data_IF_292873514924
#
_entry.id   IF_292873514924
#
_cell.length_a   1.000
_cell.length_b   1.000
_cell.length_c   1.000
_cell.angle_alpha   90.00
_cell.angle_beta   90.00
_cell.angle_gamma   90.00
#
_symmetry.space_group_name_H-M   'P 1'
#
loop_
_entity.id
_entity.type
_entity.pdbx_description
1 polymer ?
#
# COMPACT_ATOMS: atom_id res chain seq x y z
N UNK A 1 1.37 2.03 -27.02
CA UNK A 1 2.49 0.96 -26.81
C UNK A 1 2.10 1.90 -24.89
N UNK A 2 2.29 3.43 -24.86
CA UNK A 2 2.16 4.10 -23.58
C UNK A 2 1.26 3.78 -22.41
N UNK A 3 0.05 3.44 -23.35
CA UNK A 3 -0.94 2.34 -22.19
C UNK A 3 -0.58 1.13 -21.71
N UNK A 4 -0.03 0.22 -22.07
CA UNK A 4 0.66 -0.74 -21.82
C UNK A 4 1.85 -0.51 -20.43
N UNK A 5 2.46 0.49 -20.96
CA UNK A 5 3.29 0.91 -19.75
C UNK A 5 2.92 1.75 -18.65
N UNK A 6 1.69 2.41 -18.77
CA UNK A 6 1.19 2.38 -17.68
C UNK A 6 0.25 2.02 -16.76
N UNK A 7 -0.31 1.31 -17.37
CA UNK A 7 -1.16 -0.47 -16.80
C UNK A 7 -0.54 -0.72 -16.45
N UNK A 8 1.21 -1.35 -16.98
CA UNK A 8 2.22 -2.59 -15.91
C UNK A 8 2.55 -1.98 -14.87
N UNK A 9 2.52 -0.59 -14.74
CA UNK A 9 3.76 0.09 -13.58
C UNK A 9 2.38 0.35 -12.52
N UNK A 10 1.42 0.80 -12.55
CA UNK A 10 0.25 1.21 -12.06
C UNK A 10 -0.19 -0.73 -10.95
N UNK A 11 -0.05 -1.54 -12.10
CA UNK A 11 -0.18 -2.62 -11.21
C UNK A 11 1.00 -3.50 -10.48
N UNK A 12 1.84 -3.27 -11.22
CA UNK A 12 3.78 -3.84 -10.41
C UNK A 12 3.22 -2.67 -9.08
N UNK A 13 3.08 -1.38 -9.00
CA UNK A 13 3.19 -0.86 -7.81
C UNK A 13 2.08 -1.14 -7.00
N UNK A 14 0.95 -1.24 -7.32
CA UNK A 14 -0.11 -1.51 -6.54
C UNK A 14 0.12 -2.89 -5.43
N UNK A 15 0.74 -3.81 -6.19
CA UNK A 15 0.82 -5.18 -5.94
C UNK A 15 2.25 -5.41 -5.17
N UNK A 16 3.75 -4.56 -5.12
CA UNK A 16 4.68 -4.30 -4.86
C UNK A 16 4.91 -5.02 -3.43
N UNK A 17 4.17 -5.05 -2.64
CA UNK A 17 3.85 -5.41 -1.02
C UNK A 17 3.93 -6.99 -1.22
N UNK A 18 3.17 -7.11 -1.96
CA UNK A 18 2.57 -8.75 -1.83
C UNK A 18 3.55 -9.67 -1.62
N UNK A 19 5.05 -9.92 -2.26
CA UNK A 19 6.19 -10.57 -2.58
C UNK A 19 6.54 -10.02 -1.13
N UNK A 20 6.66 -9.09 -0.21
CA UNK A 20 7.01 -9.02 1.31
C UNK A 20 6.16 -9.45 2.08
N UNK A 21 4.82 -9.23 2.49
CA UNK A 21 4.16 -10.19 2.81
C UNK A 21 4.16 -11.51 3.40
N UNK A 22 4.20 -11.93 2.10
CA UNK A 22 4.53 -13.53 1.50
C UNK A 22 5.29 -13.85 2.36
N UNK A 23 6.92 -13.30 2.49
CA UNK A 23 8.50 -13.43 2.65
C UNK A 23 7.97 -13.77 4.29
N UNK A 24 7.35 -12.48 4.98
CA UNK A 24 7.55 -12.01 5.96
C UNK A 24 6.42 -13.63 6.54
N UNK A 25 5.53 -13.83 6.37
CA UNK A 25 4.48 -14.89 6.72
C UNK A 25 5.20 -16.26 6.98
N UNK A 26 6.19 -16.43 5.58
CA UNK A 26 6.81 -17.64 5.59
C UNK A 26 7.74 -18.01 6.52
N UNK A 27 8.68 -16.97 6.90
CA UNK A 27 9.63 -16.72 7.39
C UNK A 27 9.63 -16.55 8.76
N UNK A 28 8.24 -15.65 9.16
CA UNK A 28 7.89 -15.43 10.11
C UNK A 28 8.98 -14.67 10.95
N UNK A 29 9.61 -14.00 10.53
CA UNK A 29 10.58 -12.74 10.70
C UNK A 29 10.43 -11.62 9.73
N UNK A 30 10.69 -10.17 10.34
CA UNK A 30 10.51 -8.97 9.87
C UNK A 30 11.71 -8.44 9.96
N UNK A 31 12.90 -8.52 10.56
CA UNK A 31 13.85 -7.78 11.13
C UNK A 31 14.24 -7.02 10.40
N UNK A 32 14.12 -7.42 8.82
CA UNK A 32 14.75 -6.75 8.03
C UNK A 32 13.94 -5.44 6.95
N UNK A 33 12.60 -5.32 7.84
CA UNK A 33 11.98 -4.41 7.97
C UNK A 33 12.52 -2.86 9.13
N UNK A 34 12.41 -1.71 8.68
CA UNK A 34 12.74 -0.85 9.54
C UNK A 34 11.36 -0.22 9.61
N UNK A 35 11.50 -0.09 11.20
CA UNK A 35 10.05 0.65 12.01
C UNK A 35 9.87 1.98 11.96
N UNK A 36 10.42 2.76 10.83
CA UNK A 36 10.20 4.36 10.73
C UNK A 36 9.78 4.11 8.95
N UNK A 37 10.62 3.21 7.93
CA UNK A 37 9.86 2.92 6.93
C UNK A 37 8.35 2.35 7.19
N UNK A 38 7.90 1.35 7.74
CA UNK A 38 6.73 0.82 7.67
C UNK A 38 5.86 1.94 8.46
N UNK A 39 6.51 3.05 9.36
CA UNK A 39 5.19 4.12 10.28
C UNK A 39 5.23 5.22 8.95
N UNK A 40 6.14 5.73 8.43
CA UNK A 40 5.89 6.62 6.67
C UNK A 40 4.97 5.93 6.01
N UNK A 41 5.18 4.64 5.94
CA UNK A 41 4.60 3.98 4.58
C UNK A 41 2.90 4.35 4.99
N UNK A 42 2.18 3.75 6.03
CA UNK A 42 1.28 3.48 6.82
C UNK A 42 0.67 5.15 6.65
N UNK A 43 1.56 5.67 7.20
CA UNK A 43 1.11 7.33 7.31
C UNK A 43 0.81 7.81 6.22
N UNK A 44 1.77 7.68 4.98
CA UNK A 44 1.30 8.16 3.34
C UNK A 44 0.30 7.35 3.01
N UNK A 45 -0.19 5.95 3.08
CA UNK A 45 -0.99 5.66 2.24
C UNK A 45 -2.82 6.18 3.64
N UNK A 46 -2.34 6.51 4.53
CA UNK A 46 -3.81 6.82 5.51
C UNK A 46 -3.71 8.19 4.74
N UNK A 47 -3.14 9.32 4.57
CA UNK A 47 -3.16 10.60 3.94
C UNK A 47 -3.49 10.64 2.27
N UNK A 48 -2.65 9.66 1.70
CA UNK A 48 -3.53 9.25 0.30
C UNK A 48 -4.86 9.46 0.31
N UNK A 49 -5.29 7.92 0.72
CA UNK A 49 -6.52 8.13 1.34
C UNK A 49 -7.80 8.54 1.65
N UNK A 50 -7.54 9.89 2.34
CA UNK A 50 -7.82 10.94 2.91
C UNK A 50 -7.62 12.12 1.88
N UNK A 51 -6.80 12.32 1.03
CA UNK A 51 -6.70 13.07 0.28
C UNK A 51 -7.74 12.86 -0.91
N UNK A 52 -7.46 11.88 -1.40
CA UNK A 52 -8.42 11.05 -2.61
C UNK A 52 -10.22 11.25 -2.45
N UNK A 53 -10.39 10.80 -1.05
CA UNK A 53 -11.56 10.94 -0.53
C UNK A 53 -12.16 12.82 -0.63
N UNK A 54 -11.20 13.76 -0.08
CA UNK A 54 -11.51 14.95 -0.46
C UNK A 54 -11.55 15.36 -1.25
N UNK A 55 -11.03 14.78 -2.31
CA UNK A 55 -10.81 15.17 -3.85
C UNK A 55 -12.00 14.87 -4.27
N UNK A 56 -12.63 13.10 -4.53
CA UNK A 56 -13.87 13.00 -5.10
C UNK A 56 -14.87 14.01 -4.45
N UNK A 57 -15.41 14.00 -3.02
CA UNK A 57 -16.07 14.56 -2.66
C UNK A 57 -16.54 16.23 -3.40
N UNK A 58 -15.22 16.83 -3.51
CA UNK A 58 -15.20 18.53 -3.97
C UNK A 58 -15.48 18.56 -5.66
N UNK A 59 -14.87 17.08 -6.65
CA UNK A 59 -14.91 17.25 -7.74
C UNK A 59 -16.10 16.25 -8.09
N UNK A 60 -16.73 16.05 -7.24
CA UNK A 60 -18.04 14.53 -8.14
C UNK A 60 -17.29 13.66 -8.84
N UNK A 61 -15.83 13.22 -8.95
CA UNK A 61 -15.25 11.85 -9.45
C UNK A 61 -14.85 10.96 -8.79
N UNK A 62 -14.80 9.89 -8.86
CA UNK A 62 -14.80 8.72 -8.25
C UNK A 62 -13.11 7.60 -8.74
N UNK A 63 -12.09 8.09 -7.85
CA UNK A 63 -11.02 7.49 -8.77
C UNK A 63 -10.98 6.20 -8.09
N UNK A 64 -11.54 5.19 -8.53
CA UNK A 64 -12.04 3.81 -7.95
C UNK A 64 -10.47 3.19 -7.89
N UNK A 65 -9.60 2.91 -9.35
CA UNK A 65 -8.05 2.41 -9.31
C UNK A 65 -7.26 2.93 -7.66
N UNK A 66 -7.60 4.18 -7.40
CA UNK A 66 -6.69 4.39 -6.41
C UNK A 66 -7.39 4.18 -4.69
N UNK A 67 -8.77 4.09 -4.80
CA UNK A 67 -9.14 3.36 -3.34
C UNK A 67 -8.67 2.33 -3.00
N UNK A 68 -8.97 1.43 -5.28
CA UNK A 68 -8.50 -0.24 -4.25
C UNK A 68 -6.81 -0.33 -4.24
N UNK A 69 -6.14 0.65 -4.75
CA UNK A 69 -4.56 0.48 -4.75
C UNK A 69 -4.38 1.16 -3.02
N UNK A 70 -4.82 2.09 -2.38
CA UNK A 70 -4.32 2.40 -0.99
C UNK A 70 -4.93 1.45 -0.07
N UNK A 71 -6.15 1.42 -0.08
CA UNK A 71 -7.11 0.43 0.95
C UNK A 71 -6.09 -1.10 1.19
N UNK A 72 -5.59 -1.15 -0.19
CA UNK A 72 -5.19 -2.70 -0.38
C UNK A 72 -3.53 -2.58 0.66
N UNK A 73 -2.91 -1.81 0.31
CA UNK A 73 -1.55 -1.75 0.87
C UNK A 73 -1.14 -1.35 2.03
N UNK A 74 -2.83 -0.13 2.63
CA UNK A 74 -2.85 -0.14 3.95
C UNK A 74 -3.54 -1.24 4.37
N UNK A 75 -3.85 -2.24 4.31
CA UNK A 75 -3.88 -3.14 4.74
C UNK A 75 -2.85 -4.35 4.92
N UNK A 76 -1.84 -4.49 3.82
CA UNK A 76 -0.70 -5.32 3.80
C UNK A 76 0.53 -4.46 4.87
N UNK A 77 0.46 -3.00 5.04
CA UNK A 77 1.44 -2.50 5.78
C UNK A 77 0.82 -2.46 7.55
N UNK A 78 -0.36 -2.83 7.39
CA UNK A 78 -0.83 -3.10 8.83
C UNK A 78 -0.33 -4.72 9.20
N UNK A 79 -0.79 -5.12 8.20
CA UNK A 79 0.38 -6.99 9.03
C UNK A 79 1.50 -6.92 8.57
N UNK A 80 2.15 -6.26 7.60
CA UNK A 80 3.68 -6.25 8.67
C UNK A 80 4.11 -4.95 9.49
N UNK A 81 3.74 -4.44 10.12
CA UNK A 81 3.38 -3.43 11.40
C UNK A 81 2.99 -4.95 12.38
N UNK A 82 2.07 -5.46 12.59
CA UNK A 82 1.83 -6.03 13.09
C UNK A 82 2.82 -7.36 13.50
N UNK A 83 3.25 -7.72 12.31
CA UNK A 83 4.24 -8.86 11.88
C UNK A 83 5.47 -8.71 12.62
N UNK A 84 5.92 -7.33 12.52
CA UNK A 84 7.27 -6.54 12.58
C UNK A 84 7.27 -6.54 14.31
N UNK A 85 6.42 -6.70 14.78
CA UNK A 85 6.01 -6.70 16.80
C UNK A 85 5.97 -7.05 17.43
N UNK A 86 5.59 -8.91 16.41
CA UNK A 86 5.24 -10.13 17.38
C UNK A 86 5.93 -11.31 16.31
N UNK A 87 6.68 -11.40 15.23
CA UNK A 87 7.79 -12.25 14.61
C UNK A 87 9.04 -11.83 15.01
#
# INVERSE_FOLDING_TARGET
MHELLGWTGSLLFATCAVPQVIKTWQSKKADDLSWLFLIFWLAGEALSLAYIIIDDLLIETTHFPLYVNYVFNFVLVLYLVYAKKYY
#
